data_IF_030190533980
#
_entry.id   IF_030190533980
#
_cell.length_a   1.000
_cell.length_b   1.000
_cell.length_c   1.000
_cell.angle_alpha   90.00
_cell.angle_beta   90.00
_cell.angle_gamma   90.00
#
_symmetry.space_group_name_H-M   'P 1'
#
loop_
_entity.id
_entity.type
_entity.pdbx_description
1 polymer ?
#
# COMPACT_ATOMS: atom_id res chain seq x y z
N UNK A 1 -16.80 8.35 3.60
CA UNK A 1 -16.11 9.76 2.99
C UNK A 1 -17.04 9.63 1.50
N UNK A 2 -16.83 10.92 0.83
CA UNK A 2 -17.79 11.15 -0.26
C UNK A 2 -17.13 11.61 -1.17
N UNK A 3 -17.52 11.63 -2.45
CA UNK A 3 -16.96 12.94 -3.06
C UNK A 3 -17.12 13.58 -3.35
N UNK A 4 -16.28 14.65 -3.88
CA UNK A 4 -16.48 16.21 -3.60
C UNK A 4 -15.99 16.87 -4.96
N UNK A 5 -15.37 17.63 -5.55
CA UNK A 5 -15.28 18.67 -6.29
C UNK A 5 -14.40 20.15 -5.68
N UNK A 6 -12.94 20.33 -5.82
CA UNK A 6 -12.50 21.17 -5.01
C UNK A 6 -11.88 22.25 -5.96
N UNK A 7 -12.55 23.68 -5.95
CA UNK A 7 -12.37 24.68 -7.03
C UNK A 7 -11.36 24.96 -6.96
N UNK A 8 -10.10 24.91 -8.20
CA UNK A 8 -8.45 25.47 -8.53
C UNK A 8 -8.32 26.58 -8.51
N UNK A 9 -9.34 27.02 -9.45
CA UNK A 9 -8.93 28.23 -10.54
C UNK A 9 -10.56 28.29 -10.89
N UNK A 10 -11.05 29.48 -11.27
CA UNK A 10 -12.24 29.59 -12.07
C UNK A 10 -12.42 29.16 -13.03
N UNK A 11 -13.83 27.90 -13.11
CA UNK A 11 -13.93 27.20 -14.30
C UNK A 11 -13.01 25.71 -13.95
N UNK A 12 -12.21 25.27 -13.12
CA UNK A 12 -11.59 24.55 -12.98
C UNK A 12 -11.90 23.50 -11.26
N UNK A 13 -11.93 22.35 -11.78
CA UNK A 13 -11.87 21.12 -9.87
C UNK A 13 -11.40 20.48 -10.31
N UNK A 14 -10.77 19.49 -9.13
CA UNK A 14 -10.39 18.48 -8.83
C UNK A 14 -11.32 17.57 -7.77
N UNK A 15 -11.30 16.35 -8.16
CA UNK A 15 -12.05 15.29 -7.58
C UNK A 15 -11.17 14.92 -6.19
N UNK A 16 -11.58 14.86 -5.39
CA UNK A 16 -11.20 14.82 -4.15
C UNK A 16 -12.41 13.91 -2.92
N UNK A 17 -11.55 13.33 -2.65
CA UNK A 17 -12.70 12.89 -1.34
C UNK A 17 -12.20 12.95 0.14
N UNK A 18 -13.24 13.08 0.51
CA UNK A 18 -13.76 13.88 1.71
C UNK A 18 -14.13 12.90 3.22
N UNK A 19 -14.11 12.99 3.90
CA UNK A 19 -14.96 12.54 5.32
C UNK A 19 -15.66 13.61 5.63
N UNK A 20 -16.86 12.14 5.63
CA UNK A 20 -18.29 12.22 5.69
C UNK A 20 -18.90 12.86 7.54
N UNK A 21 -17.67 12.23 8.02
CA UNK A 21 -18.76 12.04 9.75
C UNK A 21 -16.93 12.53 10.48
N UNK A 22 -17.30 12.80 11.65
CA UNK A 22 -15.88 13.19 12.48
C UNK A 22 -14.85 11.92 12.95
N UNK A 23 -13.98 11.49 12.85
CA UNK A 23 -12.89 10.95 13.01
C UNK A 23 -12.55 10.36 14.59
N UNK A 24 -13.91 9.29 14.50
CA UNK A 24 -13.84 8.62 16.08
C UNK A 24 -12.67 8.46 16.82
N UNK A 25 -11.93 7.54 15.55
CA UNK A 25 -10.91 6.93 16.36
C UNK A 25 -9.31 7.73 16.79
N UNK A 26 -8.93 7.91 17.80
CA UNK A 26 -7.69 8.62 18.29
C UNK A 26 -6.58 8.77 18.04
N UNK A 27 -6.28 7.75 17.20
CA UNK A 27 -5.10 7.80 16.70
C UNK A 27 -5.31 8.40 15.31
N UNK A 28 -6.05 8.30 14.61
CA UNK A 28 -6.37 9.44 13.39
C UNK A 28 -6.36 10.39 13.38
N UNK A 29 -6.36 11.34 14.62
CA UNK A 29 -6.73 12.78 14.75
C UNK A 29 -6.31 13.54 14.13
N UNK A 30 -4.41 13.62 13.54
CA UNK A 30 -3.65 13.83 12.38
C UNK A 30 -4.27 13.80 11.38
N UNK A 31 -5.20 12.92 10.96
CA UNK A 31 -5.20 12.73 9.48
C UNK A 31 -5.67 14.30 9.22
N UNK A 32 -5.12 14.57 7.73
CA UNK A 32 -5.52 16.04 6.76
C UNK A 32 -5.80 14.86 5.37
N UNK A 33 -7.04 15.64 4.78
CA UNK A 33 -7.79 15.26 3.27
C UNK A 33 -7.31 16.37 2.70
N UNK A 34 -6.85 16.70 1.62
CA UNK A 34 -6.82 17.40 0.97
C UNK A 34 -5.96 17.30 -0.93
N UNK A 35 -6.78 17.83 -1.73
CA UNK A 35 -6.14 17.68 -3.56
C UNK A 35 -4.79 18.30 -3.09
N UNK A 36 -4.70 19.34 -2.69
CA UNK A 36 -3.27 19.55 -2.78
C UNK A 36 -2.20 19.25 -1.03
N UNK A 37 -3.14 18.18 -0.64
CA UNK A 37 -1.89 17.63 0.65
C UNK A 37 -0.96 16.77 0.05
N UNK A 38 0.56 17.48 0.44
CA UNK A 38 1.39 16.20 0.57
C UNK A 38 1.97 15.21 2.14
N UNK A 39 2.00 14.08 1.48
CA UNK A 39 2.80 13.17 2.62
C UNK A 39 3.44 13.89 3.25
N UNK A 40 3.27 14.16 4.79
CA UNK A 40 4.24 14.51 5.59
C UNK A 40 4.51 13.42 7.12
N UNK A 41 3.83 11.99 6.57
CA UNK A 41 4.44 11.08 7.25
C UNK A 41 6.23 11.07 7.39
N UNK A 42 6.71 11.28 8.38
CA UNK A 42 8.05 11.37 8.96
C UNK A 42 8.36 9.72 9.81
N UNK A 43 7.87 9.36 10.46
CA UNK A 43 7.72 8.25 11.07
C UNK A 43 6.18 7.28 10.98
N UNK A 44 6.76 5.98 11.35
CA UNK A 44 5.87 5.03 11.55
C UNK A 44 4.62 5.84 12.16
N UNK A 45 3.26 5.73 12.62
CA UNK A 45 2.72 5.88 13.50
C UNK A 45 1.47 4.38 13.09
N UNK A 46 1.54 4.16 14.46
CA UNK A 46 0.63 3.15 14.73
C UNK A 46 -0.79 3.56 14.72
N UNK A 47 -2.14 2.95 14.48
CA UNK A 47 -3.12 2.91 14.54
C UNK A 47 -3.90 1.71 15.17
N UNK A 48 -4.54 1.90 16.06
CA UNK A 48 -5.19 0.59 16.71
C UNK A 48 -6.82 0.29 16.51
N UNK A 49 -7.03 -0.52 15.78
CA UNK A 49 -8.51 -0.71 15.47
C UNK A 49 -9.13 -2.10 16.27
N UNK A 50 -9.71 -1.85 17.32
CA UNK A 50 -10.18 -3.01 17.79
C UNK A 50 -11.23 -3.85 17.31
N UNK A 51 -11.20 -5.21 16.60
CA UNK A 51 -11.83 -6.26 15.90
C UNK A 51 -13.13 -6.15 16.13
N UNK A 52 -14.19 -5.37 17.17
CA UNK A 52 -15.60 -5.47 17.47
C UNK A 52 -16.12 -4.40 16.72
N UNK A 53 -15.18 -3.58 16.67
CA UNK A 53 -15.72 -1.66 15.28
C UNK A 53 -15.95 -2.75 14.05
N UNK A 54 -15.15 -3.86 13.58
CA UNK A 54 -15.28 -3.88 12.32
C UNK A 54 -16.28 -5.59 12.37
N UNK A 55 -15.83 -6.47 12.99
CA UNK A 55 -16.47 -7.59 12.80
C UNK A 55 -17.77 -7.79 13.94
N UNK A 56 -18.12 -6.90 14.72
CA UNK A 56 -19.06 -7.07 15.52
C UNK A 56 -18.74 -7.04 16.93
N UNK A 57 -19.74 -6.98 18.29
CA UNK A 57 -19.25 -7.30 19.71
C UNK A 57 -18.34 -8.65 20.26
N UNK A 58 -18.92 -9.91 19.45
CA UNK A 58 -18.08 -11.06 19.80
C UNK A 58 -16.85 -11.22 19.55
N UNK A 59 -16.48 -10.22 18.77
CA UNK A 59 -14.85 -10.04 17.91
C UNK A 59 -14.03 -9.29 19.27
N UNK A 60 -12.85 -10.03 19.37
CA UNK A 60 -12.02 -9.95 20.63
C UNK A 60 -10.57 -9.26 20.36
N UNK A 61 -10.23 -8.57 20.60
CA UNK A 61 -8.38 -8.21 20.18
C UNK A 61 -8.44 -6.83 19.30
N UNK A 62 -7.27 -6.83 18.35
CA UNK A 62 -7.12 -5.28 18.59
C UNK A 62 -6.11 -5.61 17.09
N UNK A 63 -6.16 -4.22 16.15
CA UNK A 63 -5.23 -4.39 15.08
C UNK A 63 -4.59 -3.15 14.89
N UNK A 64 -3.24 -3.43 14.86
CA UNK A 64 -2.42 -2.07 14.85
C UNK A 64 -2.00 -2.09 13.29
N UNK A 65 -2.26 -1.20 12.71
CA UNK A 65 -1.91 -0.53 11.26
C UNK A 65 -0.95 0.47 11.96
N UNK A 66 0.46 0.15 11.14
CA UNK A 66 1.35 0.92 11.14
C UNK A 66 1.23 1.65 9.76
N UNK A 67 1.15 2.64 9.53
CA UNK A 67 1.34 3.76 8.36
C UNK A 67 2.60 4.40 8.48
N UNK A 68 3.30 4.07 7.12
CA UNK A 68 4.64 4.36 6.83
C UNK A 68 4.82 5.53 6.10
N UNK A 69 5.60 6.01 6.46
CA UNK A 69 6.11 7.39 5.40
C UNK A 69 5.88 6.80 3.65
N UNK A 70 5.60 7.40 2.65
CA UNK A 70 5.50 7.40 1.26
C UNK A 70 7.17 7.55 1.18
N UNK A 71 7.34 6.12 0.10
CA UNK A 71 8.97 5.99 0.19
C UNK A 71 9.41 6.52 -1.44
N UNK A 72 10.18 7.81 -1.32
CA UNK A 72 10.42 8.60 -2.49
C UNK A 72 9.32 10.00 -2.48
N UNK A 73 8.73 9.90 -1.55
CA UNK A 73 7.83 11.10 -1.48
C UNK A 73 8.18 12.06 -0.76
N UNK A 74 9.53 12.23 0.09
CA UNK A 74 10.07 13.14 0.80
C UNK A 74 10.95 14.54 0.04
N UNK A 75 11.14 15.18 1.10
CA UNK A 75 11.84 16.79 0.64
C UNK A 75 13.32 16.85 0.31
N UNK A 76 14.06 15.17 0.56
CA UNK A 76 15.48 14.84 0.23
C UNK A 76 15.80 13.22 0.61
N UNK A 77 17.02 13.35 0.14
CA UNK A 77 17.75 11.99 0.18
C UNK A 77 18.26 11.63 1.55
N UNK A 78 17.98 12.98 2.47
CA UNK A 78 18.11 12.37 4.60
C UNK A 78 17.43 11.82 4.92
N UNK A 79 16.04 12.76 4.72
CA UNK A 79 14.53 12.25 4.80
C UNK A 79 14.31 11.16 4.38
N UNK A 80 14.57 10.17 3.08
CA UNK A 80 14.57 8.94 3.22
C UNK A 80 15.14 7.78 3.39
N UNK A 81 16.52 8.34 3.94
CA UNK A 81 17.36 7.76 4.69
C UNK A 81 16.37 7.59 6.06
N UNK A 82 16.18 8.59 6.61
CA UNK A 82 15.79 8.39 8.03
C UNK A 82 14.39 7.93 8.09
N UNK A 83 13.40 7.98 7.04
CA UNK A 83 12.31 7.02 6.87
C UNK A 83 12.28 5.25 7.19
N UNK A 84 12.97 5.08 5.68
CA UNK A 84 14.05 3.69 5.62
C UNK A 84 14.21 3.02 6.75
N UNK A 85 15.20 3.57 7.63
CA UNK A 85 15.39 3.37 9.06
C UNK A 85 15.11 3.23 9.82
N UNK A 86 13.74 4.14 10.08
CA UNK A 86 12.61 4.18 11.16
C UNK A 86 11.48 3.21 10.72
N UNK A 87 11.48 2.67 9.49
CA UNK A 87 10.34 1.71 8.79
C UNK A 87 11.25 0.20 9.35
N UNK A 88 12.56 0.03 8.83
CA UNK A 88 13.40 -1.02 9.31
C UNK A 88 13.19 -1.29 11.02
N UNK A 89 13.54 -0.16 11.50
CA UNK A 89 13.54 -0.69 13.04
C UNK A 89 12.11 -0.71 14.02
N UNK A 90 11.39 -0.17 13.14
CA UNK A 90 9.50 -0.19 13.56
C UNK A 90 9.10 -2.28 13.21
N UNK A 91 9.68 -2.29 12.17
CA UNK A 91 9.74 -3.57 11.60
C UNK A 91 10.54 -4.91 12.66
N UNK A 92 11.44 -4.75 12.75
CA UNK A 92 12.78 -5.63 13.60
C UNK A 92 12.13 -5.42 15.41
N UNK A 93 11.13 -4.37 16.12
CA UNK A 93 10.91 -4.42 17.41
C UNK A 93 9.42 -5.46 17.06
N UNK A 94 8.95 -6.15 16.27
CA UNK A 94 7.56 -6.28 16.16
C UNK A 94 7.80 -7.75 16.11
N UNK A 95 7.05 -8.82 16.90
CA UNK A 95 6.85 -10.29 16.93
C UNK A 95 6.76 -11.10 15.62
N UNK A 96 5.46 -10.14 14.48
CA UNK A 96 5.25 -10.68 13.24
C UNK A 96 5.05 -9.79 12.61
N UNK A 97 5.03 -8.98 11.24
CA UNK A 97 4.62 -8.09 10.55
C UNK A 97 4.01 -8.93 9.25
N UNK A 98 3.09 -8.19 8.79
CA UNK A 98 2.16 -8.48 7.14
C UNK A 98 2.08 -6.95 6.91
N UNK A 99 2.26 -7.12 5.56
CA UNK A 99 2.39 -6.26 4.85
C UNK A 99 1.56 -6.12 3.74
N UNK A 100 0.81 -4.74 3.40
CA UNK A 100 -0.04 -4.37 3.03
C UNK A 100 0.75 -3.22 1.92
N UNK A 101 0.98 -3.77 0.86
CA UNK A 101 1.68 -3.01 -0.62
C UNK A 101 0.50 -2.18 -0.89
N UNK A 102 0.62 -1.09 -1.19
CA UNK A 102 -0.43 -0.38 -1.95
C UNK A 102 0.38 0.29 -2.62
N UNK A 103 -0.83 0.21 -4.15
CA UNK A 103 0.17 0.96 -5.19
C UNK A 103 -1.60 1.71 -6.10
N UNK A 104 -1.05 2.95 -6.09
CA UNK A 104 -2.02 4.04 -6.69
C UNK A 104 -2.02 4.07 -8.39
N UNK A 105 -3.11 4.33 -8.90
CA UNK A 105 -3.23 4.83 -10.62
C UNK A 105 -2.35 6.14 -10.69
N UNK A 106 -2.53 7.21 -9.86
CA UNK A 106 -1.53 8.12 -10.30
C UNK A 106 -0.21 7.98 -10.20
N UNK A 107 0.25 7.03 -9.07
CA UNK A 107 1.65 7.04 -9.07
C UNK A 107 2.23 5.73 -10.33
N UNK A 108 0.74 5.37 -11.34
CA UNK A 108 1.63 4.18 -11.62
C UNK A 108 2.48 4.70 -13.28
N UNK A 109 2.22 5.98 -13.36
CA UNK A 109 2.86 6.52 -14.75
C UNK A 109 2.25 5.83 -15.83
N UNK A 110 2.75 5.60 -17.09
CA UNK A 110 2.36 5.56 -18.28
C UNK A 110 2.06 3.94 -18.49
N UNK A 111 2.71 3.09 -17.36
CA UNK A 111 2.90 1.54 -18.27
C UNK A 111 3.49 0.84 -16.79
N UNK A 112 2.85 0.52 -15.56
CA UNK A 112 2.94 0.10 -14.55
C UNK A 112 4.29 0.41 -13.77
N UNK A 113 4.98 1.75 -13.77
CA UNK A 113 6.28 2.45 -13.17
C UNK A 113 5.71 2.58 -11.22
N UNK A 114 4.81 2.96 -10.87
CA UNK A 114 4.32 3.01 -9.71
C UNK A 114 4.56 1.39 -9.20
N UNK A 115 3.82 0.44 -10.02
CA UNK A 115 4.23 -0.96 -9.51
C UNK A 115 5.69 -1.48 -9.43
N UNK A 116 6.46 -1.11 -10.43
CA UNK A 116 8.06 -1.29 -10.19
C UNK A 116 8.67 -0.81 -8.99
N UNK A 117 8.43 0.51 -9.09
CA UNK A 117 9.25 1.30 -8.26
C UNK A 117 8.87 0.48 -6.72
N UNK A 118 7.47 0.67 -6.07
CA UNK A 118 6.68 -0.39 -5.03
C UNK A 118 7.58 -1.89 -5.11
N UNK A 119 7.67 -2.65 -5.77
CA UNK A 119 8.20 -3.83 -5.88
C UNK A 119 10.13 -3.80 -5.49
N UNK A 120 10.75 -2.46 -6.74
CA UNK A 120 12.13 -2.61 -5.86
C UNK A 120 12.67 -1.75 -4.14
N UNK A 121 11.22 -1.03 -3.87
CA UNK A 121 11.11 -0.72 -2.48
C UNK A 121 10.70 -2.03 -1.61
N UNK A 122 10.46 -3.08 -1.92
CA UNK A 122 9.61 -3.89 -0.99
C UNK A 122 11.08 -5.34 -0.80
N UNK A 123 11.57 -5.44 -1.72
CA UNK A 123 13.13 -5.77 -2.48
C UNK A 123 14.56 -5.42 -1.34
N UNK A 124 14.12 -4.18 -1.47
CA UNK A 124 15.11 -3.52 -0.47
C UNK A 124 14.95 -3.21 1.14
N UNK A 125 14.04 -3.39 1.15
CA UNK A 125 13.25 -3.63 2.72
C UNK A 125 13.38 -5.06 3.33
N UNK A 126 13.27 -5.92 2.71
CA UNK A 126 12.81 -7.30 2.78
C UNK A 126 13.92 -7.93 2.68
N UNK A 127 15.30 -8.89 3.67
CA UNK A 127 16.08 -9.20 3.07
C UNK A 127 15.12 -10.58 2.75
N UNK A 128 15.55 -11.23 1.95
CA UNK A 128 15.40 -12.90 1.30
C UNK A 128 13.89 -12.72 1.14
N UNK A 129 12.89 -11.75 0.41
CA UNK A 129 11.69 -11.68 0.44
C UNK A 129 11.35 -12.88 -0.64
N UNK A 130 11.77 -13.10 -1.05
CA UNK A 130 11.08 -14.46 -2.02
C UNK A 130 10.36 -15.68 -0.96
N UNK A 131 11.31 -15.93 0.51
CA UNK A 131 10.34 -16.81 1.01
C UNK A 131 9.32 -16.08 2.29
N UNK A 132 9.40 -14.96 1.78
CA UNK A 132 8.67 -14.41 2.44
C UNK A 132 7.23 -13.44 2.06
N UNK A 133 6.91 -14.11 0.63
CA UNK A 133 5.76 -13.71 -0.44
C UNK A 133 4.71 -13.76 0.05
N UNK A 134 4.13 -15.02 1.46
CA UNK A 134 3.25 -15.37 2.05
C UNK A 134 2.58 -14.47 2.97
N UNK A 135 3.56 -12.92 3.13
CA UNK A 135 3.20 -12.49 4.27
C UNK A 135 3.08 -11.09 3.71
N UNK A 136 2.85 -11.00 2.36
CA UNK A 136 2.37 -9.70 1.39
C UNK A 136 1.13 -9.99 0.83
N UNK A 137 0.48 -8.79 1.03
CA UNK A 137 -0.69 -8.30 0.40
C UNK A 137 -0.49 -7.02 -0.86
N UNK A 138 -1.15 -7.46 -2.12
CA UNK A 138 -1.02 -5.96 -3.26
C UNK A 138 -2.20 -6.13 -3.09
N UNK A 139 -2.54 -4.26 -2.89
CA UNK A 139 -3.47 -3.62 -2.84
C UNK A 139 -3.59 -2.17 -3.40
N UNK A 140 -4.42 -1.81 -4.82
CA UNK A 140 -4.80 -1.07 -5.57
C UNK A 140 -5.78 -0.06 -5.53
N UNK A 141 -5.26 1.29 -5.33
CA UNK A 141 -5.76 2.36 -4.94
C UNK A 141 -6.55 3.40 -6.12
N UNK A 142 -7.44 4.10 -6.03
CA UNK A 142 -7.69 4.88 -7.62
C UNK A 142 -7.63 3.87 -8.99
N UNK A 143 -8.21 3.01 -8.83
CA UNK A 143 -7.90 2.16 -10.20
C UNK A 143 -9.78 1.77 -10.27
N UNK A 144 -10.26 2.18 -11.65
CA UNK A 144 -11.53 1.44 -11.87
C UNK A 144 -11.09 0.19 -11.33
N UNK A 145 -12.47 0.12 -10.84
CA UNK A 145 -13.07 -1.75 -10.76
C UNK A 145 -12.81 -2.54 -11.93
N UNK A 146 -12.93 -2.02 -12.96
CA UNK A 146 -12.89 -2.60 -14.35
C UNK A 146 -11.43 -2.76 -14.97
N UNK A 147 -10.37 -2.24 -14.41
CA UNK A 147 -8.93 -2.27 -14.96
C UNK A 147 -8.60 -4.27 -14.08
N UNK A 148 -7.81 -4.32 -15.26
CA UNK A 148 -7.25 -5.65 -15.44
C UNK A 148 -5.82 -4.77 -15.00
N UNK A 149 -5.56 -5.49 -13.30
CA UNK A 149 -4.05 -5.15 -12.95
C UNK A 149 -3.50 -6.71 -13.29
N UNK A 150 -3.81 -7.79 -13.44
CA UNK A 150 -3.07 -8.48 -13.61
C UNK A 150 -2.34 -8.93 -15.40
N UNK A 151 -3.38 -8.12 -16.70
CA UNK A 151 -2.62 -7.88 -17.56
C UNK A 151 -1.51 -6.77 -17.49
N UNK A 152 -1.78 -5.58 -16.45
CA UNK A 152 -0.28 -5.04 -16.39
C UNK A 152 0.67 -5.37 -16.09
N UNK A 153 0.33 -6.11 -14.95
CA UNK A 153 1.76 -6.95 -14.38
C UNK A 153 2.14 -8.08 -15.53
N UNK A 154 1.39 -8.25 -16.06
CA UNK A 154 2.23 -9.38 -17.38
C UNK A 154 2.89 -8.46 -18.65
N UNK A 155 2.13 -7.02 -18.72
CA UNK A 155 2.77 -6.61 -19.85
C UNK A 155 4.28 -5.47 -18.98
N UNK A 156 4.26 -5.52 -17.54
CA UNK A 156 5.21 -4.56 -16.90
C UNK A 156 6.35 -6.07 -17.11
N UNK A 157 6.19 -7.25 -17.37
CA UNK A 157 6.71 -8.34 -17.02
C UNK A 157 7.29 -8.47 -18.60
N UNK A 158 7.02 -8.13 -19.45
CA UNK A 158 7.14 -8.67 -20.72
C UNK A 158 8.13 -7.58 -21.66
N UNK A 159 7.78 -6.40 -21.84
CA UNK A 159 7.94 -5.05 -22.01
C UNK A 159 8.75 -4.77 -21.61
N UNK A 160 9.38 -4.89 -20.11
CA UNK A 160 10.59 -4.25 -19.25
C UNK A 160 11.63 -5.32 -18.61
N UNK A 161 11.08 -6.21 -17.78
CA UNK A 161 11.84 -7.25 -17.24
C UNK A 161 12.51 -8.27 -18.11
N UNK A 162 11.83 -8.44 -19.22
CA UNK A 162 12.40 -9.49 -20.11
C UNK A 162 13.58 -8.85 -20.81
N UNK A 163 12.96 -7.23 -20.94
CA UNK A 163 14.30 -6.38 -21.98
C UNK A 163 15.57 -5.54 -21.33
N UNK A 164 15.60 -5.84 -20.45
CA UNK A 164 16.37 -5.16 -19.10
C UNK A 164 17.06 -6.40 -18.39
N UNK A 165 18.20 -6.52 -19.00
CA UNK A 165 19.20 -7.62 -18.06
C UNK A 165 19.41 -7.41 -16.41
N UNK A 166 19.59 -6.49 -15.91
CA UNK A 166 19.66 -6.23 -14.91
C UNK A 166 18.19 -6.33 -13.60
N UNK A 167 17.01 -6.23 -14.20
CA UNK A 167 15.70 -6.33 -13.83
C UNK A 167 15.67 -8.15 -13.82
N UNK A 168 16.11 -8.90 -15.35
CA UNK A 168 16.35 -10.04 -15.13
C UNK A 168 16.56 -11.21 -14.20
N UNK A 169 18.00 -10.41 -14.18
CA UNK A 169 19.03 -11.15 -13.09
C UNK A 169 18.77 -11.01 -11.54
N UNK A 170 18.05 -9.88 -11.07
CA UNK A 170 17.54 -9.51 -9.80
C UNK A 170 16.15 -10.65 -9.26
N UNK A 171 16.40 -11.94 -8.80
CA UNK A 171 15.50 -12.79 -8.64
C UNK A 171 14.48 -12.70 -7.60
N UNK A 172 14.73 -11.62 -6.42
CA UNK A 172 14.41 -11.34 -5.78
C UNK A 172 13.01 -10.34 -6.03
N UNK A 173 13.81 -9.28 -7.15
CA UNK A 173 12.33 -8.54 -7.76
C UNK A 173 11.87 -9.40 -9.21
N UNK A 174 12.19 -10.18 -9.62
CA UNK A 174 11.55 -11.26 -10.42
C UNK A 174 10.48 -12.45 -9.62
N UNK A 175 10.73 -13.30 -8.60
CA UNK A 175 9.71 -13.41 -7.58
C UNK A 175 8.81 -12.95 -7.01
N UNK A 176 9.11 -11.23 -6.56
CA UNK A 176 7.98 -10.39 -6.32
C UNK A 176 7.36 -10.27 -7.28
N UNK A 177 7.38 -9.86 -8.77
CA UNK A 177 6.52 -9.63 -9.69
C UNK A 177 5.67 -10.92 -9.89
N UNK A 178 6.60 -12.07 -9.96
CA UNK A 178 5.65 -13.36 -10.39
C UNK A 178 4.47 -13.53 -9.16
N UNK A 179 4.75 -13.06 -7.95
CA UNK A 179 3.98 -13.24 -6.42
C UNK A 179 3.01 -12.36 -7.27
N UNK A 180 3.24 -11.18 -7.24
CA UNK A 180 2.14 -10.39 -7.59
C UNK A 180 1.16 -10.94 -8.34
N UNK A 181 1.72 -11.15 -10.13
CA UNK A 181 0.85 -11.85 -11.27
C UNK A 181 0.27 -12.98 -10.74
N UNK A 182 0.74 -13.86 -9.64
CA UNK A 182 -0.14 -14.84 -9.26
C UNK A 182 -1.37 -14.64 -8.46
N UNK A 183 -1.10 -14.03 -7.44
CA UNK A 183 -2.59 -13.30 -6.65
C UNK A 183 -3.41 -12.15 -7.03
N UNK A 184 -3.40 -12.10 -8.27
CA UNK A 184 -4.29 -11.33 -8.93
C UNK A 184 -4.73 -12.35 -10.32
N UNK A 185 -4.32 -13.45 -10.38
CA UNK A 185 -4.71 -14.70 -11.36
C UNK A 185 -6.33 -14.22 -11.53
N UNK A 186 -7.01 -14.64 -10.13
CA UNK A 186 -8.31 -14.68 -9.63
C UNK A 186 -9.19 -13.40 -9.36
N UNK A 187 -8.67 -12.36 -9.77
CA UNK A 187 -9.04 -10.50 -9.73
C UNK A 187 -8.15 -10.36 -8.64
N UNK A 188 -7.95 -8.49 -8.87
CA UNK A 188 -6.80 -7.93 -7.97
C UNK A 188 -7.65 -7.41 -6.94
N UNK A 189 -6.90 -7.08 -5.52
CA UNK A 189 -7.71 -6.31 -4.66
C UNK A 189 -7.73 -4.74 -5.29
N UNK A 190 -8.83 -3.78 -5.56
CA UNK A 190 -8.96 -3.04 -5.87
C UNK A 190 -9.70 -2.41 -4.71
N UNK A 191 -8.88 -1.50 -3.81
CA UNK A 191 -9.61 -0.87 -2.96
C UNK A 191 -10.35 0.35 -2.98
N UNK A 192 -11.94 0.12 -3.05
CA UNK A 192 -12.92 1.46 -3.37
C UNK A 192 -12.79 2.13 -1.94
N UNK A 193 -12.31 3.39 -1.60
CA UNK A 193 -12.37 3.90 -0.37
C UNK A 193 -13.83 4.78 0.00
N UNK A 194 -15.04 4.40 -0.59
CA UNK A 194 -15.97 5.19 -0.37
C UNK A 194 -17.17 4.02 -0.38
N UNK A 195 -17.57 3.02 -1.36
CA UNK A 195 -17.96 1.68 -1.42
C UNK A 195 -17.09 0.48 -1.07
N UNK A 196 -16.08 0.59 -0.11
CA UNK A 196 -15.43 -0.59 0.01
C UNK A 196 -16.23 -1.21 0.79
N UNK A 197 -15.48 -3.12 1.43
CA UNK A 197 -16.09 -3.66 2.43
C UNK A 197 -15.04 -3.78 3.77
N UNK A 198 -14.75 -2.85 4.47
CA UNK A 198 -13.40 -3.07 5.15
C UNK A 198 -13.22 -4.82 6.00
N UNK A 199 -14.19 -5.26 6.34
CA UNK A 199 -13.97 -6.72 6.53
C UNK A 199 -13.74 -7.45 5.65
N UNK A 200 -13.97 -7.49 4.84
CA UNK A 200 -13.47 -8.48 3.73
C UNK A 200 -11.98 -7.76 3.43
N UNK A 201 -11.36 -6.97 3.19
CA UNK A 201 -10.14 -6.66 3.31
C UNK A 201 -9.26 -7.54 4.66
N UNK A 202 -9.87 -6.94 5.73
CA UNK A 202 -9.27 -6.83 7.19
C UNK A 202 -9.90 -8.70 7.33
N UNK A 203 -10.22 -9.70 7.17
CA UNK A 203 -9.95 -11.02 6.58
C UNK A 203 -9.15 -11.37 5.57
N UNK A 204 -8.92 -11.22 4.89
CA UNK A 204 -7.74 -11.57 3.71
C UNK A 204 -6.47 -11.03 4.11
N UNK A 205 -6.74 -9.94 5.34
CA UNK A 205 -4.75 -9.20 5.62
C UNK A 205 -4.78 -10.44 7.11
N UNK A 206 -5.93 -10.72 7.34
CA UNK A 206 -5.45 -11.60 8.85
C UNK A 206 -5.07 -13.28 8.22
N UNK A 207 -5.79 -13.43 7.25
CA UNK A 207 -5.16 -15.04 6.89
C UNK A 207 -4.12 -14.72 6.14
N UNK A 208 -2.65 -13.63 6.17
CA UNK A 208 -1.83 -13.75 5.43
C UNK A 208 -0.67 -14.44 6.73
N UNK A 209 0.48 -14.55 6.30
CA UNK A 209 1.45 -15.62 7.37
C UNK A 209 2.07 -14.30 7.81
N UNK A 210 2.55 -14.40 9.54
CA UNK A 210 3.53 -13.31 9.93
C UNK A 210 4.66 -13.43 9.47
N UNK A 211 5.24 -12.32 9.02
CA UNK A 211 7.03 -12.04 8.78
C UNK A 211 7.71 -11.91 10.10
N UNK A 212 8.87 -12.84 10.60
CA UNK A 212 9.51 -12.63 11.72
C UNK A 212 10.32 -11.92 10.77
N UNK A 213 10.39 -10.93 11.55
CA UNK A 213 11.94 -9.74 11.18
C UNK A 213 13.54 -10.13 12.16
N UNK A 214 13.87 -11.27 11.83
CA UNK A 214 14.97 -11.40 12.58
C UNK A 214 16.05 -10.42 12.37
#
# INVERSE_FOLDING_TARGET
MKETKVATVPGRFLDHIEMCEPIENPGLIHITTSPYCRSETRYVMPVTVPLHDIFGPDETGELIFCDTPGFGDTSGPEVDIANSAGVLEALKNCKSVKILALSSYKSSGDRGQGIQKLAQILVKMIDHIEDRLKSIMYAFTNYKLTTDIHAILHDLKNSKVNNDLALRSDKSFVALLTDMINKTEHGAEIINLIGGNPKSLIAKVRSLDGLVVI
#
